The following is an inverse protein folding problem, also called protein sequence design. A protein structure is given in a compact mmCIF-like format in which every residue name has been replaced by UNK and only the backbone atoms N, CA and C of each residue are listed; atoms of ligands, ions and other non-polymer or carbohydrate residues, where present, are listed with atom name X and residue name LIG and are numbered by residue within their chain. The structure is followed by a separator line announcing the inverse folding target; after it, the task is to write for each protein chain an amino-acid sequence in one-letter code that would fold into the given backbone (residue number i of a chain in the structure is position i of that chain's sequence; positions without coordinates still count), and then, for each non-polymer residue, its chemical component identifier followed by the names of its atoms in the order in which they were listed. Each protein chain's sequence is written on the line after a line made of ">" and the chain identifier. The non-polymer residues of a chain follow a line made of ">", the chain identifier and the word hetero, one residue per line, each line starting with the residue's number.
data_IF_995448947459
#
_entry.id   IF_995448947459
#
_cell.length_a   1.000
_cell.length_b   1.000
_cell.length_c   1.000
_cell.angle_alpha   90.00
_cell.angle_beta   90.00
_cell.angle_gamma   90.00
#
_symmetry.space_group_name_H-M   'P 1'
#
loop_
_entity.id
_entity.type
_entity.pdbx_description
1 polymer ?
#
# COMPACT_ATOMS: atom_id res chain seq x y z
N UNK A 1 9.53 6.18 -11.75
CA UNK A 1 9.03 5.07 -11.23
C UNK A 1 7.48 4.78 -11.86
N UNK A 2 6.51 5.53 -12.00
CA UNK A 2 5.26 5.37 -12.41
C UNK A 2 4.68 4.46 -13.58
N UNK A 3 5.74 4.52 -14.85
CA UNK A 3 5.90 4.68 -16.30
C UNK A 3 6.08 2.52 -15.84
N UNK A 4 6.85 2.36 -15.63
CA UNK A 4 7.43 1.14 -15.13
C UNK A 4 6.64 0.49 -14.38
N UNK A 5 5.93 0.80 -12.75
CA UNK A 5 5.32 0.30 -12.29
C UNK A 5 3.95 -0.20 -12.90
N UNK A 6 3.48 1.25 -13.54
CA UNK A 6 2.03 0.81 -14.45
C UNK A 6 1.94 -0.86 -15.57
N UNK A 7 3.45 -0.73 -16.20
CA UNK A 7 3.70 -2.26 -16.96
C UNK A 7 3.98 -3.11 -16.27
N UNK A 8 4.40 -2.98 -14.98
CA UNK A 8 4.71 -4.22 -14.11
C UNK A 8 3.32 -4.80 -13.14
N UNK A 9 2.73 -3.24 -12.94
CA UNK A 9 1.61 -3.85 -12.55
C UNK A 9 0.63 -4.50 -13.12
N UNK A 10 0.39 -4.34 -14.65
CA UNK A 10 -0.26 -4.83 -15.57
C UNK A 10 -0.36 -6.37 -15.69
N UNK A 11 0.89 -6.86 -15.94
CA UNK A 11 1.79 -7.90 -16.08
C UNK A 11 1.62 -9.10 -14.68
N UNK A 12 1.83 -8.50 -13.79
CA UNK A 12 1.72 -9.52 -12.00
C UNK A 12 0.54 -9.32 -12.12
N UNK A 13 -0.78 -8.51 -12.66
CA UNK A 13 -2.12 -8.78 -11.47
C UNK A 13 -2.83 -10.25 -13.11
N UNK A 14 -1.86 -9.87 -14.38
CA UNK A 14 -2.56 -10.90 -14.71
C UNK A 14 -2.05 -12.57 -14.59
N UNK A 15 -0.59 -12.54 -14.54
CA UNK A 15 -0.19 -13.82 -13.62
C UNK A 15 -0.84 -14.34 -12.84
N UNK A 16 -1.02 -13.72 -11.52
CA UNK A 16 -1.88 -13.99 -9.88
C UNK A 16 -3.34 -14.28 -10.42
N UNK A 17 -3.82 -13.41 -11.34
CA UNK A 17 -5.19 -13.59 -12.12
C UNK A 17 -5.77 -15.05 -12.66
N UNK A 18 -4.27 -15.39 -13.18
CA UNK A 18 -4.05 -17.01 -13.78
C UNK A 18 -3.98 -18.04 -13.13
N UNK A 19 -2.88 -17.93 -12.04
CA UNK A 19 -2.16 -18.84 -11.17
C UNK A 19 -2.80 -18.84 -10.00
N UNK A 20 -3.86 -17.70 -9.93
CA UNK A 20 -4.34 -17.70 -8.04
C UNK A 20 -5.92 -17.68 -7.82
N UNK A 21 -6.59 -18.60 -7.71
CA UNK A 21 -7.51 -19.14 -6.79
C UNK A 21 -8.21 -17.74 -6.65
N UNK A 22 -9.78 -17.02 -6.95
CA UNK A 22 -10.32 -15.79 -6.25
C UNK A 22 -10.35 -15.69 -5.12
N UNK A 23 -10.51 -17.10 -4.41
CA UNK A 23 -11.02 -17.17 -2.67
C UNK A 23 -9.43 -16.72 -2.10
N UNK A 24 -8.61 -17.24 -2.69
CA UNK A 24 -7.54 -17.16 -2.22
C UNK A 24 -6.33 -15.41 -2.28
N UNK A 25 -6.86 -15.19 -2.84
CA UNK A 25 -5.90 -13.72 -3.64
C UNK A 25 -5.66 -12.42 -2.52
N UNK A 26 -6.86 -12.45 -1.27
CA UNK A 26 -6.75 -12.21 -0.24
C UNK A 26 -5.95 -12.28 0.69
N UNK A 27 -5.35 -13.53 1.10
CA UNK A 27 -4.37 -14.35 1.69
C UNK A 27 -3.39 -13.91 0.72
N UNK A 28 -2.66 -13.94 -0.01
CA UNK A 28 -1.54 -14.00 -1.12
C UNK A 28 -1.44 -12.31 -1.03
N UNK A 29 -2.35 -11.35 -0.86
CA UNK A 29 -1.92 -9.88 -0.81
C UNK A 29 -1.48 -9.76 0.59
N UNK A 30 -2.09 -9.70 1.33
CA UNK A 30 -1.93 -10.13 2.76
C UNK A 30 -0.98 -10.69 3.58
N UNK A 31 -0.45 -11.78 3.04
CA UNK A 31 0.75 -12.70 3.26
C UNK A 31 2.08 -11.35 2.98
N UNK A 32 1.91 -11.32 1.40
CA UNK A 32 2.87 -10.40 0.95
C UNK A 32 2.78 -8.86 1.88
N UNK A 33 2.10 -8.16 2.18
CA UNK A 33 2.01 -7.23 2.81
C UNK A 33 2.96 -7.33 4.58
N UNK A 34 2.58 -8.36 5.13
CA UNK A 34 3.06 -8.81 6.06
C UNK A 34 4.12 -9.39 5.91
N UNK A 35 4.77 -9.98 5.62
CA UNK A 35 5.88 -10.44 5.13
C UNK A 35 6.82 -9.19 4.41
N UNK A 36 6.40 -8.69 3.60
CA UNK A 36 7.27 -7.61 3.13
C UNK A 36 7.63 -6.30 4.26
N UNK A 37 6.64 -6.19 5.19
CA UNK A 37 6.55 -5.45 6.83
C UNK A 37 7.39 -5.66 6.98
N UNK A 38 7.54 -7.10 7.73
CA UNK A 38 8.57 -7.72 8.51
C UNK A 38 9.94 -7.86 7.68
N UNK A 39 10.16 -7.79 6.70
CA UNK A 39 11.34 -7.62 6.14
C UNK A 39 11.73 -6.09 5.84
N UNK A 40 10.87 -5.40 5.46
CA UNK A 40 11.24 -4.40 5.94
C UNK A 40 11.74 -3.43 7.02
N UNK A 41 10.98 -4.20 8.76
CA UNK A 41 11.63 -4.15 10.00
C UNK A 41 13.30 -4.36 10.20
N UNK A 42 13.44 -5.47 9.16
CA UNK A 42 14.61 -5.83 9.57
C UNK A 42 15.48 -5.34 8.38
N UNK A 43 15.14 -4.41 7.86
CA UNK A 43 16.31 -4.14 6.44
C UNK A 43 16.19 -2.68 6.88
N UNK A 44 15.00 -2.20 7.40
CA UNK A 44 15.73 -0.80 8.45
C UNK A 44 16.57 -0.92 9.46
N UNK A 45 16.54 -1.52 10.54
CA UNK A 45 17.31 -2.12 11.00
C UNK A 45 19.12 -2.56 10.73
N UNK A 46 18.98 -3.05 9.96
CA UNK A 46 20.07 -3.45 9.29
C UNK A 46 20.76 -2.40 8.31
N UNK A 47 20.37 -1.61 7.71
CA UNK A 47 20.74 -0.34 7.74
C UNK A 47 20.53 0.77 8.55
N UNK A 48 20.12 1.20 9.60
CA UNK A 48 20.79 2.12 10.69
C UNK A 48 21.85 1.39 11.49
N UNK A 49 22.61 -0.20 11.71
CA UNK A 49 23.43 -0.38 12.33
C UNK A 49 24.67 -0.25 11.00
N UNK A 50 24.43 -0.36 9.34
CA UNK A 50 25.22 -0.38 9.06
C UNK A 50 26.24 0.91 8.76
N UNK A 51 25.44 2.19 8.70
CA UNK A 51 25.26 3.55 8.92
C UNK A 51 26.13 4.07 10.25
N UNK A 52 25.72 3.50 11.46
CA UNK A 52 25.75 3.61 12.75
C UNK A 52 27.07 3.29 12.78
N UNK A 53 27.56 2.49 11.95
CA UNK A 53 28.72 1.65 12.87
C UNK A 53 30.17 2.58 11.74
N UNK A 54 31.13 2.89 13.02
CA UNK A 54 32.53 3.55 12.44
C UNK A 54 33.56 2.36 11.66
N UNK A 55 33.10 1.16 11.27
CA UNK A 55 34.11 0.19 10.93
C UNK A 55 33.80 -0.01 9.43
N UNK A 56 32.50 1.02 9.24
CA UNK A 56 32.48 0.89 7.68
C UNK A 56 32.16 2.17 6.56
N UNK A 57 33.31 3.01 6.48
CA UNK A 57 33.06 4.21 5.69
C UNK A 57 32.60 3.76 4.51
N UNK A 58 32.04 5.11 4.00
CA UNK A 58 31.85 5.23 2.79
C UNK A 58 33.18 5.08 1.48
N UNK A 59 32.65 4.65 0.62
CA UNK A 59 31.83 4.17 -0.43
C UNK A 59 31.49 2.30 0.42
N UNK A 60 32.13 1.72 1.00
CA UNK A 60 32.18 0.27 1.26
C UNK A 60 30.88 -0.10 2.05
N UNK A 61 29.74 0.87 3.08
CA UNK A 61 28.55 0.62 3.18
C UNK A 61 27.74 1.01 2.83
N UNK A 62 27.63 1.79 1.50
CA UNK A 62 26.59 1.79 0.69
C UNK A 62 26.67 0.77 -0.68
N UNK A 63 28.56 0.04 -0.68
CA UNK A 63 28.22 -0.91 -1.89
C UNK A 63 27.91 -2.56 -1.01
N UNK A 64 28.13 -1.96 0.39
CA UNK A 64 26.93 -3.17 0.85
C UNK A 64 26.14 -3.22 0.90
N UNK A 65 25.10 -2.37 1.55
CA UNK A 65 23.89 -1.65 1.29
C UNK A 65 23.26 -2.07 -0.40
N UNK A 66 23.61 -1.87 -1.15
CA UNK A 66 23.62 -1.85 -2.61
C UNK A 66 23.42 -3.62 -3.17
N UNK A 67 24.77 -3.92 -2.57
CA UNK A 67 24.80 -5.91 -2.88
C UNK A 67 23.64 -6.91 -1.96
N UNK A 68 22.94 -5.89 -0.84
CA UNK A 68 21.89 -6.98 -0.40
C UNK A 68 20.43 -6.35 -1.20
N UNK A 69 20.61 -5.04 -1.56
CA UNK A 69 19.33 -5.60 -2.44
C UNK A 69 19.39 -6.22 -4.06
N UNK A 70 20.25 -5.90 -4.30
CA UNK A 70 20.95 -6.72 -6.00
C UNK A 70 20.36 -8.10 -5.27
N UNK A 71 20.77 -8.89 -4.17
CA UNK A 71 20.84 -10.14 -4.06
C UNK A 71 19.28 -10.65 -3.96
N UNK A 72 18.40 -9.64 -2.72
CA UNK A 72 16.80 -9.87 -2.84
C UNK A 72 16.10 -9.73 -4.25
N UNK A 73 17.06 -8.97 -4.81
CA UNK A 73 16.28 -8.76 -6.70
C UNK A 73 16.18 -9.60 -7.15
N UNK A 74 17.59 -10.38 -6.90
CA UNK A 74 17.90 -11.79 -8.11
C UNK A 74 17.10 -13.24 -7.55
N UNK A 75 16.77 -12.72 -5.80
CA UNK A 75 16.24 -14.12 -5.25
C UNK A 75 14.81 -13.84 -5.54
N UNK A 76 14.08 -12.46 -5.96
CA UNK A 76 12.61 -12.59 -6.12
C UNK A 76 12.70 -12.46 -7.48
N UNK A 77 13.63 -12.64 -8.84
CA UNK A 77 13.37 -13.25 -10.03
C UNK A 77 13.33 -14.39 -10.35
N UNK A 78 14.67 -15.11 -9.39
CA UNK A 78 14.24 -16.65 -8.95
C UNK A 78 13.10 -17.35 -8.90
N UNK A 79 12.30 -17.02 -7.79
CA UNK A 79 10.96 -17.18 -7.39
C UNK A 79 9.58 -17.21 -8.62
N UNK A 80 10.07 -15.79 -9.08
CA UNK A 80 9.46 -15.72 -10.57
C UNK A 80 9.27 -16.76 -11.76
N UNK A 81 10.21 -17.13 -11.90
CA UNK A 81 11.03 -17.65 -13.03
C UNK A 81 10.32 -19.13 -12.67
N UNK A 82 10.12 -19.38 -11.73
CA UNK A 82 9.60 -21.06 -10.69
C UNK A 82 7.99 -21.07 -11.34
N UNK A 83 7.45 -19.82 -11.35
CA UNK A 83 6.05 -19.18 -11.54
C UNK A 83 5.73 -19.85 -12.92
N UNK A 84 4.41 -21.14 -12.65
CA UNK A 84 4.00 -22.20 -13.81
C UNK A 84 2.71 -20.82 -14.53
N UNK A 85 2.73 -20.24 -15.46
CA UNK A 85 1.80 -19.97 -16.26
C UNK A 85 0.90 -20.98 -16.53
N UNK A 86 -0.81 -20.91 -16.57
CA UNK A 86 -1.43 -22.03 -17.21
C UNK A 86 -1.75 -21.33 -18.69
N UNK A 87 -1.50 -22.01 -19.69
CA UNK A 87 -1.59 -22.07 -21.06
C UNK A 87 -3.42 -21.75 -21.42
N UNK A 88 -3.52 -20.07 -21.49
CA UNK A 88 -4.43 -19.70 -21.94
C UNK A 88 -4.44 -19.54 -23.83
N UNK A 89 -5.44 -19.92 -24.79
CA UNK A 89 -5.62 -19.14 -25.56
C UNK A 89 -5.52 -17.54 -25.86
N UNK A 90 -4.03 -17.07 -26.37
CA UNK A 90 -3.48 -15.99 -26.80
C UNK A 90 -4.61 -15.73 -27.91
N UNK A 91 -5.73 -14.52 -27.76
CA UNK A 91 -6.45 -14.25 -29.19
C UNK A 91 -5.14 -12.91 -29.68
N UNK A 92 -4.67 -13.31 -30.75
CA UNK A 92 -3.57 -12.67 -31.71
C UNK A 92 -4.00 -11.71 -32.53
N UNK A 93 -4.92 -10.70 -31.99
CA UNK A 93 -5.32 -9.48 -32.46
C UNK A 93 -4.24 -8.07 -32.00
N UNK A 94 -3.40 -7.94 -32.82
CA UNK A 94 -2.33 -6.76 -32.82
C UNK A 94 -3.55 -5.53 -32.39
N UNK A 95 -3.47 -5.44 -31.28
CA UNK A 95 -4.55 -4.17 -30.69
C UNK A 95 -3.50 -3.05 -31.04
N UNK A 96 -3.72 -1.85 -31.63
CA UNK A 96 -2.71 -0.53 -31.85
C UNK A 96 -3.83 0.08 -30.50
N UNK A 97 -3.04 0.56 -29.79
CA UNK A 97 -2.58 1.49 -28.54
C UNK A 97 -3.84 2.63 -28.97
N UNK A 98 -4.15 3.52 -29.86
CA UNK A 98 -5.18 3.86 -30.10
C UNK A 98 -6.33 3.65 -30.47
N UNK A 99 -6.40 2.41 -30.63
CA UNK A 99 -7.80 1.62 -30.49
C UNK A 99 -7.99 1.26 -29.38
N UNK A 100 -7.07 1.05 -28.53
CA UNK A 100 -7.34 0.14 -26.84
C UNK A 100 -8.38 1.53 -26.20
N UNK A 101 -7.55 2.33 -26.02
CA UNK A 101 -7.89 3.84 -25.29
C UNK A 101 -9.13 4.18 -25.88
N UNK A 102 -9.84 4.32 -27.37
CA UNK A 102 -10.44 4.48 -27.64
C UNK A 102 -11.92 3.51 -26.96
N UNK A 103 -11.41 2.35 -26.99
CA UNK A 103 -12.41 1.06 -26.58
C UNK A 103 -12.82 1.43 -24.92
N UNK A 104 -12.12 2.17 -24.39
CA UNK A 104 -12.49 2.40 -22.87
C UNK A 104 -13.70 2.92 -22.43
N UNK A 105 -14.18 4.02 -22.94
CA UNK A 105 -15.36 4.68 -22.77
C UNK A 105 -16.42 3.44 -22.93
N UNK A 106 -16.28 3.02 -23.77
CA UNK A 106 -17.60 2.04 -24.08
C UNK A 106 -17.76 1.16 -23.67
N UNK A 107 -16.28 0.24 -23.10
CA UNK A 107 -16.30 -0.61 -22.01
C UNK A 107 -16.85 -0.03 -20.65
N UNK A 108 -16.11 0.66 -20.40
CA UNK A 108 -17.01 1.65 -18.99
C UNK A 108 -18.81 1.64 -19.30
N UNK A 109 -19.81 2.11 -19.93
CA UNK A 109 -20.60 2.54 -20.16
C UNK A 109 -21.22 0.98 -20.02
N UNK A 110 -21.09 0.29 -20.86
CA UNK A 110 -21.49 -1.23 -21.11
C UNK A 110 -21.53 -1.79 -19.79
N UNK A 111 -20.53 -1.61 -18.22
CA UNK A 111 -20.48 -2.30 -17.50
C UNK A 111 -20.52 -1.16 -16.39
N UNK A 112 -22.34 -1.57 -16.12
CA UNK A 112 -22.49 0.05 -14.48
C UNK A 112 -21.82 -0.41 -13.38
N UNK A 113 -21.12 -1.97 -13.12
CA UNK A 113 -20.44 -2.57 -12.21
C UNK A 113 -19.14 -1.55 -11.99
N UNK A 114 -18.65 -1.98 -13.10
CA UNK A 114 -17.32 -1.65 -13.27
C UNK A 114 -16.91 -0.03 -12.96
N UNK A 115 -17.91 0.70 -13.87
CA UNK A 115 -18.16 2.05 -13.49
C UNK A 115 -18.01 2.61 -11.79
N UNK A 116 -19.18 1.55 -11.22
CA UNK A 116 -18.74 2.21 -9.97
C UNK A 116 -17.69 1.52 -9.21
N UNK A 117 -17.43 0.39 -9.43
CA UNK A 117 -15.69 0.11 -9.06
C UNK A 117 -14.60 1.15 -9.44
N UNK A 118 -14.60 1.63 -10.49
CA UNK A 118 -13.78 2.37 -11.26
C UNK A 118 -13.36 3.54 -10.33
N UNK A 119 -14.91 4.79 -10.40
CA UNK A 119 -15.41 5.63 -9.14
C UNK A 119 -15.00 5.44 -7.91
N UNK A 120 -15.50 4.37 -6.83
CA UNK A 120 -15.10 4.41 -6.11
C UNK A 120 -13.40 4.49 -6.08
N UNK A 121 -12.41 3.64 -6.33
CA UNK A 121 -11.08 3.96 -6.45
C UNK A 121 -11.07 4.82 -6.83
N UNK A 122 -11.17 5.44 -7.76
CA UNK A 122 -11.10 7.17 -8.11
C UNK A 122 -11.21 8.05 -6.34
N UNK A 123 -12.13 7.69 -6.03
CA UNK A 123 -12.40 8.56 -5.15
C UNK A 123 -11.50 8.60 -3.86
N UNK A 124 -11.62 7.41 -3.64
CA UNK A 124 -10.87 6.30 -2.35
C UNK A 124 -9.29 6.94 -2.62
N UNK A 125 -8.69 6.91 -3.45
CA UNK A 125 -7.71 7.23 -3.74
C UNK A 125 -7.50 8.65 -4.09
N UNK A 126 -7.79 9.75 -4.10
CA UNK A 126 -8.14 11.11 -3.65
C UNK A 126 -7.59 11.65 -2.14
N UNK A 127 -8.67 10.41 -1.80
CA UNK A 127 -8.09 10.59 0.27
C UNK A 127 -6.70 10.03 0.00
N UNK A 128 -5.86 9.56 -0.21
CA UNK A 128 -4.41 9.53 0.11
C UNK A 128 -3.58 10.59 -0.40
N UNK A 129 -4.23 11.91 -1.14
CA UNK A 129 -3.22 13.00 -0.75
C UNK A 129 -3.14 13.50 1.03
N UNK A 130 -4.40 13.86 1.12
CA UNK A 130 -3.65 14.17 2.70
C UNK A 130 -3.18 13.37 3.59
N UNK A 131 -2.45 12.22 3.47
CA UNK A 131 -1.94 12.03 3.93
C UNK A 131 -0.80 12.58 4.48
N UNK A 132 0.19 12.61 3.64
CA UNK A 132 1.36 13.97 3.81
C UNK A 132 1.05 15.07 4.84
N UNK A 133 0.09 15.34 4.74
CA UNK A 133 -0.28 16.88 4.92
C UNK A 133 -0.57 16.98 6.56
N UNK A 134 -1.61 15.60 6.98
CA UNK A 134 -1.55 15.83 8.53
C UNK A 134 -0.10 15.90 9.44
N UNK A 135 0.95 15.69 9.14
CA UNK A 135 2.07 15.13 9.84
C UNK A 135 2.59 16.68 9.57
N UNK A 136 2.64 17.22 8.59
CA UNK A 136 3.05 18.63 8.76
C UNK A 136 2.12 19.97 9.19
N UNK A 137 0.87 19.36 9.66
CA UNK A 137 -0.35 20.22 10.19
C UNK A 137 -0.18 19.75 11.49
N UNK A 138 0.34 18.76 12.19
CA UNK A 138 0.58 18.05 13.47
C UNK A 138 2.06 19.00 14.06
N UNK A 139 3.10 19.22 13.23
CA UNK A 139 4.03 19.63 13.27
C UNK A 139 3.67 21.45 13.21
N UNK A 140 3.29 21.99 12.83
CA UNK A 140 3.13 22.83 12.00
C UNK A 140 2.08 23.95 12.86
N UNK A 141 1.00 23.21 13.25
CA UNK A 141 -0.07 23.88 13.77
C UNK A 141 -0.58 23.71 15.21
N UNK A 142 0.11 22.15 15.32
CA UNK A 142 -0.23 21.64 16.89
C UNK A 142 0.99 21.74 17.87
N UNK A 143 2.12 22.29 17.03
CA UNK A 143 3.30 22.39 18.06
C UNK A 143 4.49 21.11 17.98
N UNK A 144 3.61 20.20 17.25
CA UNK A 144 4.24 18.79 17.78
C UNK A 144 5.74 19.02 17.66
N UNK A 145 6.72 18.15 18.59
CA UNK A 145 8.08 17.90 18.58
C UNK A 145 8.63 17.36 16.85
N UNK A 146 9.55 17.43 16.45
CA UNK A 146 9.74 16.81 15.00
C UNK A 146 9.97 15.16 15.26
N UNK A 147 10.03 14.71 16.44
CA UNK A 147 10.49 13.03 16.65
C UNK A 147 9.15 12.48 16.04
N UNK A 148 7.40 13.21 16.39
CA UNK A 148 6.39 13.14 16.36
C UNK A 148 6.17 12.52 14.89
N UNK A 149 6.97 12.65 13.99
CA UNK A 149 7.13 12.58 12.15
C UNK A 149 7.44 10.90 12.48
N UNK A 150 7.85 10.16 13.12
CA UNK A 150 8.54 9.30 13.09
C UNK A 150 7.67 8.10 13.75
N UNK A 151 6.61 8.64 14.67
CA UNK A 151 5.91 8.08 15.43
C UNK A 151 5.00 7.59 14.20
N UNK A 152 3.89 8.54 13.86
CA UNK A 152 2.96 8.70 12.77
C UNK A 152 3.50 7.72 11.29
N UNK A 153 5.03 7.52 11.36
CA UNK A 153 5.25 6.61 10.01
C UNK A 153 5.28 5.32 10.50
N UNK A 154 5.74 5.23 12.24
CA UNK A 154 5.94 4.06 12.41
C UNK A 154 4.21 3.18 12.52
N UNK A 155 3.17 4.00 12.86
CA UNK A 155 1.60 3.84 13.89
C UNK A 155 1.54 3.49 12.49
N UNK A 156 1.73 4.03 11.02
CA UNK A 156 1.16 3.91 9.90
C UNK A 156 1.70 2.22 8.90
N UNK A 157 2.74 2.12 9.44
CA UNK A 157 3.19 0.94 8.79
C UNK A 157 2.75 -0.03 9.68
N UNK A 158 2.65 0.13 11.17
CA UNK A 158 1.82 -1.07 11.92
C UNK A 158 0.20 -0.94 11.75
N UNK A 159 -0.37 0.12 10.91
CA UNK A 159 -1.54 0.00 10.73
C UNK A 159 -1.52 -0.71 9.15
N UNK A 160 -0.72 -0.77 8.53
CA UNK A 160 -0.33 -1.00 6.86
C UNK A 160 -0.27 -2.52 7.58
N UNK A 161 0.61 -2.97 8.09
CA UNK A 161 0.91 -4.42 8.25
C UNK A 161 -0.08 -5.03 8.96
N UNK A 162 -0.81 -4.45 9.86
CA UNK A 162 -1.84 -5.07 10.73
C UNK A 162 -3.24 -5.25 10.11
N UNK A 163 -3.97 -4.21 9.42
CA UNK A 163 -4.96 -3.94 8.16
C UNK A 163 -4.84 -4.75 7.38
N UNK A 164 -3.51 -4.70 6.61
CA UNK A 164 -3.61 -5.84 5.01
C UNK A 164 -4.10 -7.36 5.59
N UNK A 165 -3.56 -7.78 7.25
CA UNK A 165 -3.68 -9.00 7.39
C UNK A 165 -5.19 -9.37 7.79
N UNK A 166 -5.95 -8.63 8.80
CA UNK A 166 -7.12 -8.49 8.42
C UNK A 166 -7.89 -8.55 7.74
N UNK A 167 -7.88 -7.27 6.72
CA UNK A 167 -8.84 -7.13 5.57
C UNK A 167 -8.63 -8.17 4.23
N UNK A 168 -7.34 -8.68 4.32
CA UNK A 168 -7.22 -9.80 3.41
C UNK A 168 -8.02 -11.08 3.90
N UNK A 169 -8.27 -11.24 5.54
CA UNK A 169 -8.78 -12.58 6.14
C UNK A 169 -10.05 -12.18 5.67
N UNK A 170 -10.14 -10.80 5.96
CA UNK A 170 -12.35 -10.58 6.18
C UNK A 170 -12.93 -10.30 4.43
N UNK A 171 -11.57 -10.04 3.53
CA UNK A 171 -11.78 -10.35 2.19
C UNK A 171 -12.56 -11.50 1.63
N UNK A 172 -11.82 -12.77 1.77
CA UNK A 172 -11.37 -14.04 1.81
C UNK A 172 -12.69 -14.23 2.66
N UNK A 173 -13.48 -14.26 3.52
CA UNK A 173 -14.74 -14.79 4.36
C UNK A 173 -15.63 -14.19 3.48
N UNK A 174 -16.01 -12.47 3.69
CA UNK A 174 -17.21 -12.26 3.24
C UNK A 174 -17.37 -11.19 1.68
N UNK A 175 -16.19 -11.49 1.34
CA UNK A 175 -15.93 -10.89 0.00
C UNK A 175 -15.64 -9.22 -0.18
N UNK A 176 -15.15 -9.27 -1.58
CA UNK A 176 -14.16 -7.87 -1.76
C UNK A 176 -15.05 -6.80 -1.67
N UNK A 177 -16.39 -7.10 -2.36
CA UNK A 177 -16.83 -5.89 -2.09
C UNK A 177 -17.39 -4.68 -0.25
N UNK A 178 -17.89 -6.23 0.52
CA UNK A 178 -17.88 -5.66 1.79
C UNK A 178 -16.51 -4.97 2.54
N UNK A 179 -15.65 -5.39 1.77
CA UNK A 179 -14.63 -5.19 2.76
C UNK A 179 -14.41 -3.83 2.21
N UNK A 180 -14.45 -3.91 1.13
CA UNK A 180 -13.96 -2.29 0.10
C UNK A 180 -15.27 -1.02 0.63
N UNK A 181 -16.31 -1.54 0.98
CA UNK A 181 -17.71 -0.77 1.48
C UNK A 181 -17.18 0.05 3.39
N UNK A 182 -16.56 -1.24 3.85
CA UNK A 182 -16.36 -0.81 5.55
C UNK A 182 -14.45 -0.12 5.15
N UNK A 183 -13.69 -0.13 4.47
CA UNK A 183 -12.50 0.82 4.06
C UNK A 183 -13.27 2.01 3.86
N UNK A 184 -13.98 2.38 2.77
CA UNK A 184 -14.37 3.56 2.73
C UNK A 184 -15.28 4.27 3.75
N UNK A 185 -16.35 3.27 4.49
CA UNK A 185 -16.75 4.24 5.68
C UNK A 185 -15.50 4.43 6.80
N UNK A 186 -14.67 3.79 7.08
CA UNK A 186 -13.25 3.76 7.94
C UNK A 186 -12.48 5.32 7.22
N UNK A 187 -12.26 5.32 5.96
CA UNK A 187 -11.55 6.45 5.66
C UNK A 187 -12.49 7.82 5.53
N UNK A 188 -13.58 7.33 5.88
CA UNK A 188 -14.28 8.86 6.20
C UNK A 188 -14.63 9.41 7.37
N UNK A 189 -14.48 8.32 8.48
CA UNK A 189 -14.60 8.19 9.75
C UNK A 189 -12.63 9.05 10.27
N UNK A 190 -11.83 8.78 9.61
CA UNK A 190 -10.47 9.43 9.82
C UNK A 190 -10.58 11.05 9.97
N UNK A 191 -10.74 11.64 8.71
CA UNK A 191 -10.83 13.02 8.43
C UNK A 191 -12.18 13.70 9.50
N UNK A 192 -13.56 12.49 10.11
CA UNK A 192 -14.17 13.60 10.86
C UNK A 192 -13.66 13.40 12.43
N UNK A 193 -13.11 11.94 12.59
CA UNK A 193 -12.44 12.16 14.04
C UNK A 193 -11.42 13.54 13.36
N UNK A 194 -10.16 13.84 12.64
CA UNK A 194 -9.88 14.94 12.85
C UNK A 194 -9.98 16.03 13.24
N UNK A 195 -11.55 16.16 12.49
CA UNK A 195 -12.11 17.60 12.89
C UNK A 195 -12.57 17.82 14.40
N UNK A 196 -13.62 16.67 14.96
CA UNK A 196 -14.10 16.61 16.18
C UNK A 196 -13.03 16.68 17.53
N UNK A 197 -11.37 16.56 17.05
CA UNK A 197 -10.67 16.32 18.26
C UNK A 197 -10.14 17.50 18.45
N UNK A 198 -9.93 18.78 17.91
CA UNK A 198 -10.32 20.11 18.14
C UNK A 198 -11.53 20.71 19.25
N UNK A 199 -12.58 19.80 19.04
CA UNK A 199 -13.56 20.33 19.60
C UNK A 199 -13.94 19.35 21.05
N UNK A 200 -12.91 18.57 21.53
CA UNK A 200 -12.81 18.04 22.96
C UNK A 200 -11.78 18.42 23.83
N UNK A 201 -12.63 18.56 25.16
CA UNK A 201 -11.74 19.12 26.45
C UNK A 201 -10.03 18.07 26.51
N UNK A 202 -9.12 17.83 25.59
CA UNK A 202 -8.99 16.73 25.71
C UNK A 202 -7.13 17.37 26.29
N UNK A 203 -6.32 16.78 27.35
CA UNK A 203 -4.89 17.31 27.08
C UNK A 203 -4.38 17.21 26.29
N UNK A 204 -3.29 17.86 26.01
CA UNK A 204 -1.89 17.88 24.97
C UNK A 204 -1.68 16.69 24.54
N UNK A 205 -0.91 16.00 25.03
CA UNK A 205 -0.85 14.06 24.99
C UNK A 205 -1.80 13.04 24.38
N UNK A 206 -3.02 13.74 25.02
CA UNK A 206 -4.21 12.35 24.66
C UNK A 206 -4.63 13.05 23.11
N UNK A 207 -4.24 13.94 22.77
CA UNK A 207 -4.81 14.79 21.37
C UNK A 207 -3.95 13.89 20.25
N UNK A 208 -2.19 13.75 21.04
CA UNK A 208 -1.81 13.01 20.08
C UNK A 208 -1.71 11.86 19.70
N UNK A 209 -1.98 10.98 20.61
CA UNK A 209 -2.32 9.24 20.87
C UNK A 209 -3.69 9.34 19.72
N UNK A 210 -4.66 10.67 19.71
CA UNK A 210 -5.63 10.18 19.34
C UNK A 210 -5.68 10.25 17.67
N UNK A 211 -4.76 11.49 17.40
CA UNK A 211 -4.33 11.55 16.09
C UNK A 211 -3.72 10.23 14.96
N UNK A 212 -2.70 9.71 16.49
CA UNK A 212 -2.07 8.29 15.76
C UNK A 212 -2.81 7.74 15.64
N UNK A 213 -3.83 6.81 16.24
CA UNK A 213 -4.83 6.01 16.14
C UNK A 213 -5.68 6.21 14.79
N UNK A 214 -5.94 7.59 14.74
CA UNK A 214 -6.86 7.89 13.35
C UNK A 214 -5.74 7.57 11.98
N UNK A 215 -4.57 7.90 12.27
CA UNK A 215 -3.44 7.52 11.29
C UNK A 215 -3.06 6.27 11.17
N UNK A 216 -3.09 5.33 12.28
CA UNK A 216 -3.35 3.76 12.15
C UNK A 216 -4.44 2.98 11.47
N UNK A 217 -5.79 3.77 11.16
CA UNK A 217 -6.75 3.24 10.88
C UNK A 217 -6.92 3.54 9.61
N UNK A 218 -6.82 5.11 9.16
CA UNK A 218 -6.65 5.21 8.03
C UNK A 218 -5.62 4.81 7.10
N UNK A 219 -4.61 3.96 7.55
CA UNK A 219 -3.29 3.55 7.10
C UNK A 219 -3.13 1.71 7.42
N UNK A 220 -4.42 1.18 7.61
CA UNK A 220 -4.86 -0.07 7.63
C UNK A 220 -5.59 -0.50 6.48
#
# INVERSE_FOLDING_TARGET
>A
FCFTDGMTLVGWNDIVAKCIRPTLRGRLFGGQQFLGGGIAVIAGETVRRVLASDGMAYPANYAFLFGLYFAGMMLSAAFLALVREPIRPVVKERQNLAQMVKRIPGALREKPEFLRMVKTQLLGGIGFIAVPFYVIYAETRLGAPPWTSGVFIWAGTVGAIGGSLIWAYLSDLKGSTRVIRAVCWLGVTAPLVAIAVPFLPLTAPMTYYAYAIVFTVASA
#
